data_IF_018554662439
#
_entry.id   IF_018554662439
#
_cell.length_a   1.000
_cell.length_b   1.000
_cell.length_c   1.000
_cell.angle_alpha   90.00
_cell.angle_beta   90.00
_cell.angle_gamma   90.00
#
_symmetry.space_group_name_H-M   'P 1'
#
loop_
_entity.id
_entity.type
_entity.pdbx_description
1 polymer ?
#
# COMPACT_ATOMS: atom_id res chain seq x y z
N UNK A 1 28.83 12.19 32.19
CA UNK A 1 27.97 12.94 32.30
C UNK A 1 27.39 12.72 30.27
N UNK A 2 26.77 11.61 30.17
CA UNK A 2 26.25 11.63 28.49
C UNK A 2 25.09 12.48 28.30
N UNK A 3 25.25 13.18 27.52
CA UNK A 3 24.15 14.46 26.30
C UNK A 3 23.56 13.47 25.46
N UNK A 4 22.41 13.03 26.39
CA UNK A 4 21.12 12.67 25.07
C UNK A 4 21.30 13.92 24.02
N UNK A 5 21.33 13.52 22.82
CA UNK A 5 20.89 14.53 21.58
C UNK A 5 19.58 14.42 21.12
N UNK A 6 18.56 14.41 21.31
CA UNK A 6 17.34 14.39 21.19
C UNK A 6 17.68 14.62 19.86
N UNK A 7 17.16 14.35 18.75
CA UNK A 7 16.74 14.80 17.29
C UNK A 7 15.35 14.80 17.02
N UNK A 8 14.74 16.22 17.30
CA UNK A 8 13.06 16.47 17.07
C UNK A 8 13.55 17.01 15.57
N UNK A 9 12.98 15.41 14.98
CA UNK A 9 13.00 15.41 13.37
C UNK A 9 11.59 16.29 13.00
N UNK A 10 11.71 17.11 12.39
CA UNK A 10 10.42 18.11 12.08
C UNK A 10 9.66 17.68 10.76
N UNK A 11 8.60 16.70 11.11
CA UNK A 11 7.38 16.40 10.31
C UNK A 11 7.57 17.34 9.65
N UNK A 12 7.90 17.90 8.51
CA UNK A 12 7.07 18.48 7.82
C UNK A 12 5.97 18.27 7.41
N UNK A 13 4.37 18.40 8.37
CA UNK A 13 3.29 17.95 7.67
C UNK A 13 3.03 18.43 6.30
N UNK A 14 2.80 17.80 5.11
CA UNK A 14 2.46 18.17 4.23
C UNK A 14 1.08 19.30 4.60
N UNK A 15 0.83 19.89 3.64
CA UNK A 15 -0.59 20.92 3.85
C UNK A 15 -2.44 20.11 3.81
N UNK A 16 -2.28 18.70 4.21
CA UNK A 16 -2.97 18.19 4.02
C UNK A 16 -4.03 17.48 5.53
N UNK A 17 -3.73 18.39 6.34
CA UNK A 17 -4.10 18.42 7.90
C UNK A 17 -6.01 18.77 7.63
N UNK A 18 -6.02 19.05 7.04
CA UNK A 18 -7.11 19.69 7.16
C UNK A 18 -8.51 18.76 6.23
N UNK A 19 -8.19 17.76 5.05
CA UNK A 19 -8.66 16.92 4.91
C UNK A 19 -8.75 15.42 5.45
N UNK A 20 -7.91 15.59 6.54
CA UNK A 20 -7.84 14.25 7.04
C UNK A 20 -8.34 14.22 8.69
N UNK A 21 -8.57 15.47 9.47
CA UNK A 21 -9.68 15.75 9.96
C UNK A 21 -10.69 14.67 10.14
N UNK A 22 -11.67 14.99 9.28
CA UNK A 22 -13.06 14.35 9.41
C UNK A 22 -13.42 12.83 8.78
N UNK A 23 -11.52 12.66 8.56
CA UNK A 23 -12.12 10.80 7.94
C UNK A 23 -11.62 10.17 9.50
N UNK A 24 -11.17 10.30 10.45
CA UNK A 24 -10.43 10.20 11.84
C UNK A 24 -11.52 9.14 12.02
N UNK A 25 -12.97 10.22 12.69
CA UNK A 25 -14.32 9.20 13.08
C UNK A 25 -14.28 8.00 12.12
N UNK A 26 -14.53 8.11 11.20
CA UNK A 26 -14.63 6.88 9.84
C UNK A 26 -13.64 5.90 9.96
N UNK A 27 -13.06 5.97 9.97
CA UNK A 27 -11.48 5.01 10.13
C UNK A 27 -11.20 4.41 11.17
N UNK A 28 -11.53 5.09 12.43
CA UNK A 28 -11.99 4.46 13.47
C UNK A 28 -12.71 3.35 13.46
N UNK A 29 -13.71 4.12 13.08
CA UNK A 29 -15.18 2.86 13.28
C UNK A 29 -15.14 1.58 12.07
N UNK A 30 -14.21 1.55 11.41
CA UNK A 30 -13.38 0.41 10.88
C UNK A 30 -12.98 -0.58 10.93
N UNK A 31 -12.23 -0.25 12.20
CA UNK A 31 -11.36 -1.05 13.29
C UNK A 31 -11.33 -2.62 12.83
N UNK A 32 -12.55 -2.93 13.28
CA UNK A 32 -12.89 -4.38 13.47
C UNK A 32 -12.39 -5.23 11.50
N UNK A 33 -13.54 -4.43 10.73
CA UNK A 33 -13.59 -4.95 9.53
C UNK A 33 -11.84 -4.79 8.75
N UNK A 34 -10.85 -3.65 9.07
CA UNK A 34 -9.59 -3.49 8.54
C UNK A 34 -8.86 -4.70 8.99
N UNK A 35 -8.63 -5.09 10.18
CA UNK A 35 -8.31 -6.38 10.81
C UNK A 35 -8.54 -7.74 10.25
N UNK A 36 -10.02 -7.68 9.94
CA UNK A 36 -10.34 -9.02 9.33
C UNK A 36 -10.19 -9.02 8.05
N UNK A 37 -10.00 -7.81 7.16
CA UNK A 37 -9.34 -8.48 5.44
C UNK A 37 -7.86 -7.94 5.71
N UNK A 38 -7.06 -7.48 6.40
CA UNK A 38 -6.08 -7.55 6.81
C UNK A 38 -5.43 -8.92 7.02
N UNK A 39 -5.69 -9.52 7.70
CA UNK A 39 -5.89 -11.03 8.80
C UNK A 39 -6.25 -12.17 6.94
N UNK A 40 -7.21 -11.52 6.44
CA UNK A 40 -7.03 -12.41 5.45
C UNK A 40 -6.35 -12.48 4.53
N UNK A 41 -5.70 -10.97 4.28
CA UNK A 41 -4.74 -10.81 3.25
C UNK A 41 -3.77 -11.35 3.26
N UNK A 42 -2.94 -11.13 5.04
CA UNK A 42 -1.84 -12.00 5.20
C UNK A 42 -1.53 -13.46 5.28
N UNK A 43 -2.91 -14.22 5.04
CA UNK A 43 -3.15 -15.75 5.10
C UNK A 43 -2.91 -16.17 3.49
N UNK A 44 -2.88 -15.23 2.51
CA UNK A 44 -3.03 -14.98 1.28
C UNK A 44 -1.32 -15.32 0.64
N UNK A 45 -0.97 -14.71 1.85
CA UNK A 45 0.77 -14.40 1.15
C UNK A 45 1.71 -15.36 1.35
N UNK A 46 0.90 -16.39 2.33
CA UNK A 46 2.06 -17.80 1.91
C UNK A 46 3.38 -17.82 2.24
N UNK A 47 3.39 -16.38 3.06
CA UNK A 47 5.13 -16.79 4.25
C UNK A 47 4.79 -17.72 5.56
N UNK A 48 4.23 -18.05 6.04
CA UNK A 48 3.55 -18.97 7.09
C UNK A 48 3.38 -18.27 8.26
N UNK A 49 3.22 -16.83 8.05
CA UNK A 49 2.29 -15.91 9.33
C UNK A 49 0.80 -15.96 9.20
N UNK A 50 0.49 -16.43 9.77
CA UNK A 50 -1.28 -16.63 10.12
C UNK A 50 -1.59 -15.56 10.63
N UNK A 51 -0.95 -14.66 11.37
CA UNK A 51 -1.30 -14.23 12.89
C UNK A 51 -1.30 -12.40 12.11
N UNK A 52 -2.49 -11.28 12.98
CA UNK A 52 -1.59 -10.03 12.39
C UNK A 52 -2.81 -9.25 13.67
N UNK A 53 -2.12 -8.28 14.21
CA UNK A 53 -2.62 -7.38 15.03
C UNK A 53 -2.43 -6.07 13.94
N UNK A 54 -3.55 -4.92 14.40
CA UNK A 54 -3.50 -3.60 13.51
C UNK A 54 -3.31 -2.89 14.92
N UNK A 55 -2.08 -2.08 14.74
CA UNK A 55 -1.18 -1.31 16.13
C UNK A 55 -2.41 0.10 15.85
N UNK A 56 -2.10 0.98 14.89
CA UNK A 56 -2.56 2.04 14.16
C UNK A 56 -2.52 2.33 12.99
N UNK A 57 -3.41 3.73 12.78
CA UNK A 57 -3.06 4.00 10.96
C UNK A 57 -1.81 4.97 10.85
N UNK A 58 -1.01 4.93 10.28
CA UNK A 58 0.03 5.68 9.88
C UNK A 58 0.62 6.88 9.35
N UNK A 59 0.02 6.39 8.36
CA UNK A 59 -0.30 7.83 7.05
C UNK A 59 -1.69 7.03 6.33
N UNK A 60 -2.62 8.61 5.85
CA UNK A 60 -3.26 8.87 5.25
C UNK A 60 -3.12 9.24 3.91
N UNK A 61 -3.62 8.90 3.24
CA UNK A 61 -3.84 9.46 1.40
C UNK A 61 -5.22 9.79 1.21
N UNK A 62 -5.53 11.08 0.62
CA UNK A 62 -6.99 11.65 0.16
C UNK A 62 -6.92 11.94 -1.42
N UNK A 63 -7.23 11.49 -1.85
CA UNK A 63 -7.69 11.61 -3.44
C UNK A 63 -9.25 12.07 -3.61
N UNK A 64 -10.01 11.77 -2.78
CA UNK A 64 -11.57 12.92 -3.01
C UNK A 64 -11.75 12.91 -1.76
N UNK A 65 -12.49 13.85 -1.21
CA UNK A 65 -12.27 15.00 0.18
C UNK A 65 -13.42 14.07 0.54
N UNK A 66 -14.14 13.72 1.64
CA UNK A 66 -15.43 12.73 2.15
C UNK A 66 -16.40 13.94 2.39
N UNK A 67 -17.59 13.95 1.73
CA UNK A 67 -18.70 14.84 1.67
C UNK A 67 -19.67 13.48 2.74
N UNK A 68 -20.52 14.37 3.22
CA UNK A 68 -21.53 13.47 3.96
C UNK A 68 -22.51 14.67 3.89
N UNK A 69 -24.13 14.00 3.80
CA UNK A 69 -25.87 14.15 3.42
C UNK A 69 -26.15 14.07 4.74
N UNK A 70 -26.85 14.88 5.74
CA UNK A 70 -27.89 14.09 6.83
C UNK A 70 -27.27 12.91 7.77
N UNK A 71 -25.80 13.09 7.64
CA UNK A 71 -24.97 12.18 8.42
C UNK A 71 -25.05 10.88 7.90
N UNK A 72 -25.30 10.36 6.67
CA UNK A 72 -25.03 9.43 4.93
C UNK A 72 -23.81 10.20 4.24
N UNK A 73 -22.97 9.07 4.11
CA UNK A 73 -21.74 9.01 3.47
C UNK A 73 -22.34 9.32 1.55
N UNK A 74 -21.74 10.37 1.12
CA UNK A 74 -22.12 10.78 -0.13
C UNK A 74 -21.08 10.24 -1.13
N UNK A 75 -19.66 10.82 -0.90
CA UNK A 75 -18.22 10.27 -1.41
C UNK A 75 -17.52 10.69 -1.07
N UNK A 76 -15.95 10.31 -1.07
CA UNK A 76 -15.09 10.57 -0.72
C UNK A 76 -14.22 8.76 -1.28
N UNK A 77 -12.39 9.47 -1.42
CA UNK A 77 -12.14 8.38 -1.80
C UNK A 77 -10.14 8.07 -0.62
N UNK A 78 -9.98 7.45 -0.28
CA UNK A 78 -8.81 7.36 0.50
C UNK A 78 -7.87 6.51 0.70
N UNK A 79 -6.66 6.32 1.19
CA UNK A 79 -6.12 5.15 0.91
C UNK A 79 -5.42 5.38 2.96
N UNK A 80 -5.46 4.38 3.65
CA UNK A 80 -4.94 4.07 4.87
C UNK A 80 -3.60 3.24 5.17
N UNK A 81 -2.75 3.77 5.57
CA UNK A 81 -1.54 3.05 5.78
C UNK A 81 -1.77 2.79 7.38
N UNK A 82 -1.80 1.72 7.39
CA UNK A 82 -1.38 0.64 8.59
C UNK A 82 0.41 0.33 9.55
N UNK A 83 0.28 0.59 10.62
CA UNK A 83 1.43 0.26 11.34
C UNK A 83 0.53 -1.56 11.32
N UNK A 84 1.47 -2.62 12.04
CA UNK A 84 0.48 -3.57 11.87
C UNK A 84 1.58 -4.50 12.60
N UNK A 85 1.40 -5.34 13.55
CA UNK A 85 2.41 -6.47 13.94
C UNK A 85 1.35 -8.14 13.30
N UNK A 86 2.63 -8.44 12.55
CA UNK A 86 2.82 -10.01 11.76
C UNK A 86 3.64 -10.81 12.67
N UNK A 87 2.98 -11.48 12.87
CA UNK A 87 3.95 -12.86 14.04
C UNK A 87 4.95 -12.70 14.77
N UNK A 88 4.87 -11.32 15.09
CA UNK A 88 6.11 -10.25 15.78
C UNK A 88 6.86 -9.48 15.37
N UNK A 89 6.77 -9.47 14.02
CA UNK A 89 7.08 -8.39 13.07
C UNK A 89 6.60 -7.50 12.46
N UNK A 90 6.83 -6.09 12.85
CA UNK A 90 6.12 -4.80 12.27
C UNK A 90 6.41 -4.82 10.88
N UNK A 91 5.18 -4.76 10.49
CA UNK A 91 5.36 -4.68 8.88
C UNK A 91 3.96 -3.49 8.75
N UNK A 92 3.79 -2.44 7.00
CA UNK A 92 3.02 -1.97 6.72
C UNK A 92 1.57 -2.33 5.92
N UNK A 93 0.75 -1.64 6.22
CA UNK A 93 -0.86 -2.98 5.46
C UNK A 93 -1.36 -1.33 4.69
N UNK A 94 -1.67 -1.27 3.97
CA UNK A 94 -2.47 -0.64 3.06
C UNK A 94 -3.77 -0.85 2.99
N UNK A 95 -4.83 0.13 3.11
CA UNK A 95 -6.43 -0.69 2.56
C UNK A 95 -6.60 0.67 2.18
N UNK A 96 -7.33 0.47 0.51
CA UNK A 96 -7.92 1.56 -0.08
C UNK A 96 -9.83 1.68 0.75
N UNK A 97 -9.94 3.06 0.78
CA UNK A 97 -11.57 2.85 1.57
C UNK A 97 -12.59 4.29 0.50
N UNK A 98 -13.45 3.39 -0.13
CA UNK A 98 -14.24 4.67 -1.03
C UNK A 98 -15.33 4.47 -0.59
N UNK A 99 -16.47 5.35 -0.98
CA UNK A 99 -17.48 5.51 -0.69
C UNK A 99 -18.58 5.32 -2.25
N UNK A 100 -19.30 4.00 -2.04
CA UNK A 100 -20.09 3.63 -3.36
C UNK A 100 -21.24 3.35 -2.70
N UNK A 101 -22.03 4.00 -3.66
CA UNK A 101 -23.42 4.11 -3.17
C UNK A 101 -24.07 4.06 -1.34
N UNK A 102 -23.67 5.03 -1.22
CA UNK A 102 -23.62 5.88 0.28
C UNK A 102 -23.02 4.51 1.06
N UNK A 103 -21.96 3.86 0.75
CA UNK A 103 -21.48 2.93 1.63
C UNK A 103 -20.12 2.85 1.45
N UNK A 104 -19.45 2.59 2.53
CA UNK A 104 -18.10 2.19 2.53
C UNK A 104 -17.54 1.19 2.17
N UNK A 105 -17.13 0.93 1.36
CA UNK A 105 -16.18 -0.04 0.47
C UNK A 105 -14.51 -0.12 0.95
N UNK A 106 -14.02 -1.13 1.48
CA UNK A 106 -12.85 -1.80 1.84
C UNK A 106 -12.03 -2.38 1.27
N UNK A 107 -11.28 -1.96 0.42
CA UNK A 107 -10.31 -3.25 -0.31
C UNK A 107 -8.48 -3.47 0.08
N UNK A 108 -8.05 -4.49 0.63
CA UNK A 108 -6.27 -4.60 1.13
C UNK A 108 -5.67 -4.08 -0.49
N UNK A 109 -4.69 -3.45 0.15
CA UNK A 109 -3.95 -3.05 -1.54
C UNK A 109 -2.70 -4.03 -0.88
N UNK A 110 -1.46 -3.39 -1.58
CA UNK A 110 -0.32 -4.36 -1.72
C UNK A 110 0.25 -4.51 -0.19
N UNK A 111 0.77 -4.88 0.39
CA UNK A 111 1.79 -4.95 1.40
C UNK A 111 2.60 -3.96 1.37
N UNK A 112 3.22 -3.19 2.16
CA UNK A 112 4.62 -2.47 2.15
C UNK A 112 4.31 -1.01 2.30
N UNK A 113 5.14 0.07 1.68
CA UNK A 113 4.58 1.54 1.56
C UNK A 113 4.43 1.77 0.32
N UNK A 114 4.00 1.34 -0.51
CA UNK A 114 3.66 1.79 -1.98
C UNK A 114 2.65 2.93 -2.12
N UNK A 115 3.41 4.21 -2.76
CA UNK A 115 2.61 5.23 -2.98
C UNK A 115 1.50 5.24 -4.06
N UNK A 116 1.61 4.38 -5.18
CA UNK A 116 0.86 4.12 -6.03
C UNK A 116 -0.74 3.78 -5.89
N UNK A 117 -1.47 4.67 -6.19
CA UNK A 117 -3.12 4.11 -5.39
C UNK A 117 -3.71 2.54 -6.12
N UNK A 118 -4.73 2.55 -5.89
CA UNK A 118 -5.46 1.29 -6.01
C UNK A 118 -5.54 0.49 -7.39
N UNK A 119 -6.30 1.57 -8.65
CA UNK A 119 -5.69 1.65 -9.63
C UNK A 119 -4.33 1.27 -10.17
N UNK A 120 -3.58 1.79 -10.11
CA UNK A 120 -2.11 1.85 -10.32
C UNK A 120 -1.58 0.09 -9.88
N UNK A 121 -1.69 0.25 -8.46
CA UNK A 121 -1.06 -0.71 -8.20
C UNK A 121 -1.58 -2.65 -8.71
N UNK A 122 -3.20 -2.08 -9.03
CA UNK A 122 -3.89 -3.20 -10.00
C UNK A 122 -3.18 -3.63 -11.25
N UNK A 123 -3.04 -2.31 -11.74
CA UNK A 123 -2.14 -2.70 -13.24
C UNK A 123 -0.32 -3.32 -13.25
N UNK A 124 -0.22 -2.68 -12.00
CA UNK A 124 1.50 -3.03 -11.85
C UNK A 124 1.31 -4.55 -11.31
N UNK A 125 0.42 -5.01 -10.69
CA UNK A 125 0.11 -6.35 -10.35
C UNK A 125 0.06 -7.23 -11.47
N UNK A 126 -0.96 -6.60 -12.62
CA UNK A 126 -1.26 -7.69 -13.70
C UNK A 126 -0.22 -7.65 -14.58
N UNK A 127 0.91 -6.81 -14.72
CA UNK A 127 2.19 -6.61 -15.55
C UNK A 127 3.38 -7.26 -14.93
N UNK A 128 3.28 -7.02 -13.22
CA UNK A 128 4.05 -8.25 -12.89
C UNK A 128 3.84 -9.57 -13.10
N UNK A 129 2.95 -10.14 -13.28
CA UNK A 129 2.66 -11.45 -13.23
C UNK A 129 2.99 -11.82 -14.83
N UNK A 130 2.06 -11.35 -15.50
CA UNK A 130 2.60 -11.25 -17.23
C UNK A 130 4.33 -11.26 -17.38
N UNK A 131 5.31 -10.37 -17.01
CA UNK A 131 6.50 -10.67 -16.89
C UNK A 131 7.38 -11.64 -16.41
N UNK A 132 6.64 -12.10 -15.28
CA UNK A 132 7.02 -13.14 -14.68
C UNK A 132 6.87 -14.46 -15.29
N UNK A 133 5.84 -14.81 -15.73
CA UNK A 133 5.14 -16.00 -16.78
C UNK A 133 6.19 -15.73 -17.76
N UNK A 134 6.69 -14.71 -18.22
CA UNK A 134 7.80 -14.84 -20.02
C UNK A 134 8.78 -14.90 -19.47
N UNK A 135 9.49 -14.73 -18.01
CA UNK A 135 11.18 -14.88 -17.60
C UNK A 135 10.80 -16.63 -16.70
N UNK A 136 9.60 -17.12 -16.56
CA UNK A 136 9.74 -18.15 -15.84
C UNK A 136 8.19 -19.34 -17.08
N UNK A 137 8.24 -19.45 -18.26
CA UNK A 137 7.32 -19.68 -19.12
C UNK A 137 6.88 -21.34 -18.53
N UNK A 138 7.47 -22.37 -17.62
CA UNK A 138 6.94 -23.51 -17.13
C UNK A 138 6.07 -23.13 -15.71
N UNK A 139 6.08 -21.62 -15.27
CA UNK A 139 5.35 -21.34 -14.02
C UNK A 139 4.03 -20.73 -14.42
N UNK A 140 2.95 -21.35 -14.39
CA UNK A 140 1.42 -21.08 -14.48
C UNK A 140 0.85 -20.36 -13.79
N UNK A 141 1.11 -20.28 -12.54
CA UNK A 141 0.40 -19.57 -11.61
C UNK A 141 0.64 -17.91 -11.63
N UNK A 142 0.18 -17.32 -11.52
CA UNK A 142 0.37 -16.09 -11.05
C UNK A 142 0.79 -15.46 -9.80
N UNK A 143 1.65 -14.73 -9.83
CA UNK A 143 2.68 -13.59 -8.70
C UNK A 143 1.13 -13.21 -7.78
N UNK A 144 2.12 -14.10 -6.40
CA UNK A 144 1.24 -12.96 -4.85
C UNK A 144 2.16 -12.42 -4.70
N UNK A 145 1.57 -11.13 -4.86
CA UNK A 145 2.78 -9.86 -4.39
C UNK A 145 3.02 -9.83 -2.53
N UNK A 146 4.22 -9.91 -2.23
CA UNK A 146 4.23 -9.91 -0.63
C UNK A 146 4.58 -8.71 -0.03
N UNK A 147 5.02 -7.86 -1.24
CA UNK A 147 5.51 -6.06 -0.64
C UNK A 147 5.85 -5.31 -1.48
N UNK A 148 5.50 -3.76 -1.67
CA UNK A 148 6.06 -3.19 -2.30
C UNK A 148 7.14 -2.24 -1.41
N UNK A 149 8.42 -1.71 -1.66
CA UNK A 149 8.52 -1.01 -0.79
C UNK A 149 9.42 0.51 -1.86
N UNK A 150 9.17 1.68 -1.47
CA UNK A 150 9.77 2.86 -1.91
C UNK A 150 11.39 2.99 -1.77
N UNK A 151 12.50 2.98 -3.17
CA UNK A 151 13.27 2.84 -2.95
C UNK A 151 13.86 4.46 -3.24
N UNK A 152 12.87 5.40 -4.57
CA UNK A 152 13.48 6.52 -4.09
C UNK A 152 11.99 7.41 -4.00
N UNK A 153 11.56 8.29 -3.46
CA UNK A 153 10.65 8.91 -2.74
C UNK A 153 10.57 10.63 -3.95
N UNK A 154 9.52 10.41 -4.48
CA UNK A 154 9.39 12.01 -4.93
C UNK A 154 9.51 12.81 -3.81
N UNK A 155 10.14 14.06 -4.38
CA UNK A 155 10.20 15.54 -3.75
C UNK A 155 9.06 16.07 -3.64
N UNK A 156 8.30 16.23 -4.97
CA UNK A 156 7.15 16.74 -5.26
C UNK A 156 6.38 15.86 -6.18
N UNK A 157 4.96 16.02 -5.72
CA UNK A 157 4.32 15.12 -6.38
C UNK A 157 4.40 14.98 -8.36
N UNK A 158 5.14 15.78 -8.74
CA UNK A 158 4.77 15.69 -10.18
C UNK A 158 6.43 15.19 -10.50
N UNK A 159 7.53 14.39 -9.51
CA UNK A 159 8.10 13.86 -9.37
C UNK A 159 7.72 12.15 -9.56
N UNK A 160 8.79 11.53 -10.43
CA UNK A 160 9.37 10.31 -10.63
C UNK A 160 9.52 9.50 -9.01
N UNK A 161 8.84 8.22 -8.87
CA UNK A 161 9.38 7.52 -7.74
C UNK A 161 9.44 6.44 -8.37
N UNK A 162 10.33 5.24 -7.62
CA UNK A 162 10.96 4.11 -7.69
C UNK A 162 10.41 3.54 -6.52
N UNK A 163 10.00 2.23 -6.90
CA UNK A 163 9.21 1.18 -6.06
C UNK A 163 10.01 -0.60 -6.18
N UNK A 164 10.05 -1.03 -5.35
CA UNK A 164 10.61 -2.66 -5.54
C UNK A 164 9.45 -3.30 -5.37
N UNK A 165 9.30 -3.80 -5.55
CA UNK A 165 8.11 -5.06 -5.82
C UNK A 165 8.56 -6.35 -5.81
N UNK A 166 8.20 -7.43 -4.76
CA UNK A 166 8.60 -8.56 -4.48
C UNK A 166 7.57 -9.03 -4.13
N UNK A 167 7.10 -10.36 -5.83
CA UNK A 167 6.54 -11.28 -5.42
C UNK A 167 6.85 -12.32 -5.21
N UNK A 168 6.31 -14.08 -4.99
CA UNK A 168 6.14 -15.20 -4.82
C UNK A 168 5.30 -16.27 -6.35
N UNK A 169 6.25 -16.08 -6.90
CA UNK A 169 6.07 -17.20 -8.42
C UNK A 169 6.22 -18.47 -8.53
N UNK A 170 5.96 -19.54 -8.52
CA UNK A 170 5.91 -21.21 -8.27
C UNK A 170 6.84 -21.47 -7.19
N UNK A 171 6.77 -20.68 -6.09
CA UNK A 171 7.98 -20.70 -4.76
C UNK A 171 8.57 -20.10 -4.84
N UNK A 172 8.98 -19.35 -5.75
CA UNK A 172 10.67 -18.53 -5.52
C UNK A 172 10.13 -17.21 -5.77
N UNK A 173 10.80 -16.06 -4.69
CA UNK A 173 10.89 -15.32 -4.72
C UNK A 173 11.29 -14.25 -5.85
N UNK A 174 10.53 -13.31 -6.59
CA UNK A 174 11.04 -12.27 -7.63
C UNK A 174 11.02 -11.36 -7.53
N UNK A 175 11.76 -10.20 -7.42
CA UNK A 175 11.38 -9.08 -7.43
C UNK A 175 11.61 -8.10 -8.82
N UNK A 176 10.71 -7.18 -8.99
CA UNK A 176 11.08 -5.72 -10.05
C UNK A 176 10.82 -4.75 -9.64
N UNK A 177 11.95 -4.01 -10.33
CA UNK A 177 11.92 -2.52 -9.81
C UNK A 177 10.67 -1.89 -10.55
N UNK A 178 10.07 -0.95 -10.35
CA UNK A 178 8.85 0.09 -11.22
C UNK A 178 9.45 0.98 -10.84
N UNK A 179 9.37 2.06 -11.79
CA UNK A 179 9.91 3.48 -12.05
C UNK A 179 8.26 3.76 -12.67
N UNK A 180 7.63 4.87 -11.44
CA UNK A 180 6.47 5.47 -12.12
C UNK A 180 6.89 6.86 -12.61
N UNK A 181 6.35 7.11 -12.99
CA UNK A 181 6.70 8.59 -14.18
C UNK A 181 4.74 9.17 -13.94
N UNK A 182 4.82 10.16 -13.06
CA UNK A 182 3.68 11.28 -13.40
C UNK A 182 3.50 12.09 -14.89
N UNK A 183 2.19 11.89 -15.91
CA UNK A 183 2.06 12.61 -16.68
C UNK A 183 0.89 13.95 -16.26
N UNK A 184 0.31 14.58 -17.17
CA UNK A 184 -0.68 15.49 -17.00
C UNK A 184 -2.14 15.13 -16.82
N UNK A 185 -2.07 13.74 -16.88
CA UNK A 185 -3.04 13.02 -17.52
C UNK A 185 -3.53 11.98 -16.21
N UNK A 186 -2.35 11.42 -15.37
CA UNK A 186 -2.31 10.22 -14.18
C UNK A 186 -0.94 10.20 -14.30
N UNK A 187 -0.80 8.98 -13.91
CA UNK A 187 0.73 8.53 -13.60
C UNK A 187 0.82 6.84 -14.33
N UNK A 188 2.07 6.44 -15.24
CA UNK A 188 2.39 5.47 -16.14
C UNK A 188 3.39 4.70 -14.99
N UNK A 189 3.70 3.78 -15.62
CA UNK A 189 5.15 3.20 -15.16
C UNK A 189 6.24 2.26 -15.80
N UNK A 190 6.86 1.69 -15.51
CA UNK A 190 8.10 1.39 -16.66
C UNK A 190 8.67 0.07 -15.54
N UNK A 191 8.68 -1.30 -15.78
CA UNK A 191 9.15 -2.55 -15.01
C UNK A 191 10.50 -3.05 -15.58
N UNK A 192 11.13 -3.48 -14.85
CA UNK A 192 12.26 -4.07 -14.67
C UNK A 192 12.16 -5.39 -14.96
N UNK A 193 13.20 -6.17 -15.90
CA UNK A 193 12.99 -7.93 -16.21
C UNK A 193 12.74 -8.30 -14.30
N UNK A 194 12.05 -9.25 -14.49
CA UNK A 194 11.79 -9.96 -12.97
C UNK A 194 13.69 -10.50 -12.48
N UNK A 195 14.03 -10.39 -11.34
CA UNK A 195 15.46 -10.81 -10.82
C UNK A 195 14.69 -11.65 -9.96
N UNK A 196 15.68 -13.18 -9.51
CA UNK A 196 15.46 -13.66 -8.55
C UNK A 196 15.92 -12.42 -7.02
N UNK A 197 14.62 -12.56 -6.07
CA UNK A 197 15.03 -11.80 -5.56
C UNK A 197 16.25 -12.28 -4.18
N UNK A 198 16.79 -11.07 -3.62
CA UNK A 198 18.21 -11.86 -2.86
C UNK A 198 17.46 -12.22 -1.56
N UNK A 199 17.60 -13.47 -0.71
CA UNK A 199 16.70 -13.66 0.41
C UNK A 199 17.21 -12.78 1.21
N UNK A 200 16.92 -11.27 1.87
CA UNK A 200 16.55 -10.78 2.93
C UNK A 200 17.02 -11.34 4.28
#
# INVERSE_FOLDING_TARGET
MQVVLLLLGMLIAPAWADDVAPLEPVIAAQKDKVEAILLQQQRGLADGCNELAVLMPSAVSVFEALETQDSSLKQGHWQVRYAVDACGEAKLRNVDMKVVDGALALAPLVPGDSLADAALQADVRRSFSMAGQVAMPQCPEAAVIREATVRAYPKTPADRWQELWIGRMCGRDVGQVVDFLPTKTGTTFKMSLPTAAAAQ
#
